data_IF_007714234134
#
_entry.id   IF_007714234134
#
_cell.length_a   1.000
_cell.length_b   1.000
_cell.length_c   1.000
_cell.angle_alpha   90.00
_cell.angle_beta   90.00
_cell.angle_gamma   90.00
#
_symmetry.space_group_name_H-M   'P 1'
#
loop_
_entity.id
_entity.type
_entity.pdbx_description
1 polymer ?
#
# COMPACT_ATOMS: atom_id res chain seq x y z
N UNK A 1 4.10 6.22 -40.01
CA UNK A 1 4.72 4.52 -39.41
C UNK A 1 3.39 3.69 -39.28
N UNK A 2 3.28 3.09 -40.63
CA UNK A 2 1.58 2.60 -41.11
C UNK A 2 2.30 1.05 -40.02
N UNK A 3 1.08 1.02 -39.48
CA UNK A 3 1.34 -0.62 -38.88
C UNK A 3 0.15 -2.00 -39.97
N UNK A 4 1.24 -2.75 -39.81
CA UNK A 4 0.39 -3.65 -40.55
C UNK A 4 -0.79 -4.23 -40.48
N UNK A 5 -1.70 -3.72 -41.79
CA UNK A 5 -2.84 -4.54 -42.04
C UNK A 5 -3.09 -6.06 -41.52
N UNK A 6 -4.00 -6.50 -40.70
CA UNK A 6 -3.92 -7.97 -40.22
C UNK A 6 -4.64 -8.91 -41.73
N UNK A 7 -4.17 -9.95 -42.43
CA UNK A 7 -4.61 -10.21 -43.63
C UNK A 7 -4.77 -11.77 -43.24
N UNK A 8 -5.97 -12.40 -43.53
CA UNK A 8 -6.89 -13.54 -43.22
C UNK A 8 -5.76 -14.59 -43.76
N UNK A 9 -5.01 -15.49 -42.17
CA UNK A 9 -4.87 -16.36 -42.29
C UNK A 9 -5.80 -17.24 -41.03
N UNK A 10 -6.70 -18.00 -41.46
CA UNK A 10 -7.58 -19.13 -40.44
C UNK A 10 -6.73 -18.69 -38.96
N UNK A 11 -7.34 -17.67 -38.60
CA UNK A 11 -6.47 -16.67 -37.30
C UNK A 11 -7.24 -17.59 -36.16
N UNK A 12 -6.47 -18.62 -35.30
CA UNK A 12 -6.66 -18.62 -33.98
C UNK A 12 -6.67 -17.40 -33.45
N UNK A 13 -7.87 -16.94 -32.92
CA UNK A 13 -8.72 -15.63 -32.33
C UNK A 13 -7.46 -15.26 -31.06
N UNK A 14 -6.90 -13.92 -31.35
CA UNK A 14 -5.86 -13.03 -30.76
C UNK A 14 -6.39 -12.74 -29.16
N UNK A 15 -5.74 -13.47 -28.16
CA UNK A 15 -5.85 -13.42 -26.93
C UNK A 15 -5.32 -11.81 -26.45
N UNK A 16 -6.44 -11.80 -25.25
CA UNK A 16 -5.93 -11.15 -24.22
C UNK A 16 -5.83 -11.07 -23.14
N UNK A 17 -4.53 -10.81 -22.40
CA UNK A 17 -4.15 -11.02 -21.05
C UNK A 17 -4.33 -9.67 -20.19
N UNK A 18 -4.87 -9.84 -18.64
CA UNK A 18 -4.88 -9.02 -17.77
C UNK A 18 -4.03 -9.13 -16.60
N UNK A 19 -3.02 -8.48 -16.38
CA UNK A 19 -1.58 -8.86 -15.75
C UNK A 19 -1.07 -7.94 -14.99
N UNK A 20 -0.82 -8.43 -13.64
CA UNK A 20 -0.03 -8.53 -12.49
C UNK A 20 1.12 -8.48 -12.10
N UNK A 21 1.97 -7.67 -12.40
CA UNK A 21 3.63 -8.11 -12.75
C UNK A 21 4.21 -8.00 -11.15
N UNK A 22 4.08 -9.36 -10.70
CA UNK A 22 4.36 -9.19 -8.74
C UNK A 22 3.89 -8.71 -7.97
N UNK A 23 4.29 -8.85 -6.91
CA UNK A 23 3.21 -8.27 -5.69
C UNK A 23 3.33 -6.87 -5.65
N UNK A 24 2.21 -5.96 -5.40
CA UNK A 24 2.26 -4.60 -5.60
C UNK A 24 2.65 -4.02 -6.52
N UNK A 25 2.55 -4.92 -8.03
CA UNK A 25 3.38 -4.77 -8.92
C UNK A 25 4.70 -4.05 -9.38
N UNK A 26 5.65 -4.54 -8.43
CA UNK A 26 6.89 -4.41 -8.66
C UNK A 26 7.45 -4.51 -9.22
N UNK A 27 7.43 -5.27 -10.41
CA UNK A 27 7.90 -5.59 -11.86
C UNK A 27 7.33 -4.91 -12.87
N UNK A 28 6.60 -3.86 -12.67
CA UNK A 28 5.93 -2.93 -13.56
C UNK A 28 6.64 -1.79 -14.43
N UNK A 29 7.77 -1.29 -13.94
CA UNK A 29 8.57 -0.25 -14.11
C UNK A 29 9.28 -0.85 -15.12
N UNK A 30 10.06 -2.22 -14.99
CA UNK A 30 10.48 -2.95 -15.72
C UNK A 30 9.63 -3.56 -17.05
N UNK A 31 8.57 -3.86 -16.90
CA UNK A 31 7.86 -3.84 -18.47
C UNK A 31 7.17 -2.28 -19.31
N UNK A 32 7.44 -1.47 -18.76
CA UNK A 32 7.10 -0.16 -19.06
C UNK A 32 8.41 0.28 -19.37
N UNK A 33 9.55 0.75 -19.24
CA UNK A 33 10.56 1.07 -19.38
C UNK A 33 11.12 -0.14 -20.56
N UNK A 34 11.13 -1.58 -20.70
CA UNK A 34 11.68 -2.25 -21.35
C UNK A 34 11.15 -2.62 -22.74
N UNK A 35 9.96 -2.29 -22.73
CA UNK A 35 8.34 -2.66 -23.46
C UNK A 35 8.52 -4.27 -23.87
N UNK A 36 8.44 -4.56 -22.67
CA UNK A 36 8.34 -6.48 -22.22
C UNK A 36 7.53 -6.32 -21.45
N UNK A 37 6.32 -7.63 -21.86
CA UNK A 37 5.42 -8.87 -20.84
C UNK A 37 6.24 -9.41 -19.87
N UNK A 38 6.30 -10.07 -18.75
CA UNK A 38 6.78 -10.59 -18.03
C UNK A 38 6.09 -11.40 -17.19
N UNK A 39 6.67 -12.62 -16.61
CA UNK A 39 6.22 -13.42 -15.24
C UNK A 39 7.47 -14.11 -14.53
N UNK A 40 7.12 -14.39 -13.48
CA UNK A 40 8.57 -15.00 -12.41
C UNK A 40 8.77 -16.08 -12.33
N UNK A 41 9.79 -16.66 -11.98
CA UNK A 41 9.99 -17.93 -11.90
C UNK A 41 11.16 -18.48 -10.83
N UNK A 42 10.66 -19.07 -10.04
CA UNK A 42 12.07 -19.58 -9.23
C UNK A 42 12.86 -20.18 -9.86
N UNK A 43 14.39 -20.33 -9.50
CA UNK A 43 15.36 -20.49 -10.46
C UNK A 43 15.17 -22.35 -10.66
N UNK A 44 15.08 -22.94 -9.64
CA UNK A 44 15.10 -24.68 -9.40
C UNK A 44 14.04 -25.03 -10.19
N UNK A 45 12.85 -23.99 -10.35
CA UNK A 45 11.71 -24.21 -11.53
C UNK A 45 11.39 -24.66 -13.26
N UNK A 46 13.00 -23.69 -13.41
CA UNK A 46 13.61 -23.01 -14.80
C UNK A 46 13.58 -24.75 -15.50
N UNK A 47 14.52 -25.80 -14.81
CA UNK A 47 14.63 -27.36 -15.75
C UNK A 47 13.57 -27.74 -15.88
N UNK A 48 12.32 -27.61 -15.02
CA UNK A 48 11.64 -28.59 -15.71
C UNK A 48 10.41 -27.84 -16.58
N UNK A 49 10.80 -26.64 -16.73
CA UNK A 49 10.18 -25.39 -17.35
C UNK A 49 10.82 -26.15 -18.44
N UNK A 50 12.16 -25.99 -18.93
CA UNK A 50 12.67 -25.69 -20.28
C UNK A 50 12.72 -27.43 -20.69
N UNK A 51 12.34 -28.14 -20.19
CA UNK A 51 12.48 -30.08 -20.62
C UNK A 51 10.78 -29.94 -20.98
N UNK A 52 10.04 -29.34 -20.52
CA UNK A 52 8.52 -29.42 -20.66
C UNK A 52 7.88 -30.36 -20.04
N UNK A 53 8.72 -30.85 -18.95
CA UNK A 53 7.97 -31.53 -17.86
C UNK A 53 6.89 -30.71 -16.98
N UNK A 54 5.83 -31.01 -17.17
CA UNK A 54 4.69 -30.18 -16.24
C UNK A 54 4.54 -31.00 -15.08
N UNK A 55 4.85 -32.18 -15.13
CA UNK A 55 4.17 -33.15 -14.22
C UNK A 55 5.29 -32.50 -12.55
N UNK A 56 6.42 -33.10 -13.73
CA UNK A 56 7.61 -32.44 -12.33
C UNK A 56 7.70 -31.15 -11.65
N UNK A 57 7.20 -30.51 -12.77
CA UNK A 57 7.24 -28.96 -12.18
C UNK A 57 6.64 -28.90 -11.19
N UNK A 58 4.87 -29.62 -11.16
CA UNK A 58 3.58 -29.18 -10.24
C UNK A 58 4.30 -30.17 -9.17
N UNK A 59 5.13 -31.31 -9.09
CA UNK A 59 4.97 -32.32 -8.03
C UNK A 59 6.32 -31.57 -7.47
N UNK A 60 7.33 -30.96 -8.00
CA UNK A 60 8.40 -29.57 -7.41
C UNK A 60 7.78 -28.96 -6.22
N UNK A 61 7.24 -28.27 -7.11
CA UNK A 61 6.20 -26.85 -6.89
C UNK A 61 5.41 -27.26 -5.40
N UNK A 62 4.97 -27.85 -4.85
CA UNK A 62 3.77 -28.87 -4.23
C UNK A 62 4.96 -29.14 -3.10
N UNK A 63 6.14 -30.08 -3.16
CA UNK A 63 7.06 -30.27 -2.25
C UNK A 63 8.41 -28.83 -1.34
N UNK A 64 8.02 -28.41 -2.40
CA UNK A 64 9.33 -27.13 -2.11
C UNK A 64 8.84 -25.93 -1.73
N UNK A 65 7.77 -25.42 -2.52
CA UNK A 65 7.46 -24.22 -2.79
C UNK A 65 6.67 -23.55 -1.98
N UNK A 66 6.63 -21.95 -1.91
CA UNK A 66 5.43 -22.17 -1.18
C UNK A 66 4.37 -20.49 -2.12
N UNK A 67 3.13 -20.71 -1.41
CA UNK A 67 2.33 -19.45 -2.00
C UNK A 67 2.83 -17.68 -1.58
N UNK A 68 2.24 -16.84 -2.05
CA UNK A 68 2.33 -15.49 -1.40
C UNK A 68 1.95 -15.35 0.29
N UNK A 69 1.38 -16.26 0.78
CA UNK A 69 0.54 -16.13 1.86
C UNK A 69 1.16 -16.85 2.82
N UNK A 70 2.42 -17.79 2.38
CA UNK A 70 3.29 -18.61 2.85
C UNK A 70 3.10 -20.14 3.09
N UNK A 71 1.80 -20.27 2.27
CA UNK A 71 1.17 -21.98 1.94
C UNK A 71 1.96 -22.74 1.53
N UNK A 72 1.84 -23.92 1.88
CA UNK A 72 1.92 -25.12 0.51
C UNK A 72 1.15 -25.08 -0.85
N UNK A 73 1.74 -24.79 -1.87
CA UNK A 73 0.55 -24.99 -3.14
C UNK A 73 -0.29 -26.37 -3.04
N UNK A 74 -1.27 -26.20 -3.53
CA UNK A 74 -1.92 -27.75 -4.25
C UNK A 74 -1.71 -27.56 -5.71
N UNK A 75 -2.22 -28.99 -6.40
CA UNK A 75 -1.99 -29.11 -7.58
C UNK A 75 -2.15 -27.89 -8.61
N UNK A 76 -3.66 -27.69 -8.40
CA UNK A 76 -4.62 -26.59 -9.73
C UNK A 76 -3.45 -25.41 -9.34
N UNK A 77 -2.88 -25.18 -7.84
CA UNK A 77 -2.06 -23.61 -7.93
C UNK A 77 -0.49 -24.08 -8.62
N UNK A 78 0.26 -24.89 -8.15
CA UNK A 78 1.46 -25.15 -9.19
C UNK A 78 1.02 -25.56 -10.53
N UNK A 79 0.41 -26.09 -11.19
CA UNK A 79 -0.08 -26.52 -12.42
C UNK A 79 -0.77 -24.73 -13.11
N UNK A 80 -1.03 -23.57 -12.75
CA UNK A 80 -1.24 -22.42 -13.16
C UNK A 80 0.03 -21.68 -12.88
N UNK A 81 1.14 -22.08 -12.16
CA UNK A 81 2.58 -21.12 -12.27
C UNK A 81 2.92 -21.84 -13.32
N UNK A 82 2.98 -23.32 -13.93
CA UNK A 82 3.36 -23.38 -14.79
C UNK A 82 2.97 -22.79 -16.44
N UNK A 83 1.72 -22.58 -16.19
CA UNK A 83 0.71 -22.09 -17.49
C UNK A 83 1.03 -20.91 -17.53
N UNK A 84 1.45 -19.83 -16.43
CA UNK A 84 1.88 -18.42 -16.50
C UNK A 84 3.31 -18.51 -17.61
N UNK A 85 3.96 -19.26 -17.35
CA UNK A 85 5.57 -19.16 -17.41
C UNK A 85 5.26 -19.27 -19.24
N UNK A 86 4.12 -20.55 -19.72
CA UNK A 86 3.90 -20.68 -20.94
C UNK A 86 3.31 -19.80 -21.55
N UNK A 87 2.49 -18.90 -20.96
CA UNK A 87 1.54 -17.75 -21.78
C UNK A 87 2.53 -16.78 -22.23
N UNK A 88 3.54 -16.31 -21.41
CA UNK A 88 4.06 -15.71 -21.70
C UNK A 88 4.84 -15.52 -22.85
N UNK A 89 5.71 -17.01 -21.96
CA UNK A 89 7.38 -17.40 -23.65
C UNK A 89 6.27 -17.51 -24.89
N UNK A 90 4.99 -18.34 -24.94
CA UNK A 90 4.08 -18.23 -26.18
C UNK A 90 3.14 -17.39 -27.08
N UNK A 91 3.05 -16.39 -26.11
CA UNK A 91 2.22 -15.15 -26.45
C UNK A 91 3.10 -14.42 -27.93
N UNK A 92 2.35 -14.60 -29.02
CA UNK A 92 2.41 -13.73 -29.90
C UNK A 92 1.00 -12.91 -30.79
N UNK A 93 1.30 -11.17 -31.19
CA UNK A 93 0.30 -10.21 -31.49
C UNK A 93 -0.69 -10.58 -30.37
N UNK A 94 -0.59 -11.45 -29.18
CA UNK A 94 -1.61 -10.96 -28.53
C UNK A 94 -1.44 -9.78 -27.57
N UNK A 95 -2.63 -9.40 -26.91
CA UNK A 95 -3.30 -7.80 -26.37
C UNK A 95 -2.78 -8.39 -24.85
N UNK A 96 -1.83 -7.17 -24.14
CA UNK A 96 -1.78 -7.18 -22.55
C UNK A 96 -2.25 -6.14 -21.72
N UNK A 97 -3.18 -6.31 -21.02
CA UNK A 97 -3.99 -5.21 -20.50
C UNK A 97 -3.24 -4.71 -18.94
N UNK A 98 -2.68 -3.72 -18.59
CA UNK A 98 -2.36 -3.35 -17.14
C UNK A 98 -2.69 -2.45 -16.56
N UNK A 99 -3.70 -2.20 -14.87
CA UNK A 99 -4.30 -1.13 -14.32
C UNK A 99 -2.91 -0.72 -13.43
N UNK A 100 -2.37 0.77 -13.64
CA UNK A 100 -2.21 1.03 -12.74
C UNK A 100 -2.15 2.80 -12.23
N UNK A 101 -2.34 2.76 -10.86
CA UNK A 101 -2.91 4.50 -10.39
C UNK A 101 -4.40 4.22 -11.31
N UNK A 102 -4.58 5.47 -11.77
CA UNK A 102 -5.91 5.66 -13.16
C UNK A 102 -5.52 5.64 -14.14
N UNK A 103 -4.19 4.61 -14.76
CA UNK A 103 -3.94 4.61 -16.09
C UNK A 103 -4.48 3.04 -16.60
N UNK A 104 -4.88 2.93 -17.86
CA UNK A 104 -5.43 1.66 -18.07
C UNK A 104 -3.84 1.41 -19.07
N UNK A 105 -3.06 0.74 -18.88
CA UNK A 105 -2.04 0.57 -19.82
C UNK A 105 -2.34 -0.62 -20.89
N UNK A 106 -1.98 -0.65 -21.78
CA UNK A 106 -1.78 -1.90 -22.90
C UNK A 106 -1.04 -1.99 -23.83
N UNK A 107 -0.27 -3.40 -24.45
CA UNK A 107 0.36 -3.47 -25.35
C UNK A 107 -0.01 -4.64 -26.24
N UNK A 108 0.90 -5.27 -27.19
CA UNK A 108 1.23 -6.43 -28.28
C UNK A 108 2.51 -7.19 -27.74
N UNK A 109 2.09 -8.32 -27.45
CA UNK A 109 3.77 -9.37 -27.60
C UNK A 109 4.23 -9.57 -28.71
N UNK A 110 5.64 -9.39 -28.93
CA UNK A 110 5.88 -9.69 -30.52
C UNK A 110 6.35 -11.53 -30.65
N UNK A 111 6.39 -11.68 -31.97
CA UNK A 111 7.14 -13.07 -32.45
C UNK A 111 8.34 -13.75 -31.55
N UNK A 112 9.15 -12.51 -31.53
CA UNK A 112 10.16 -12.63 -30.59
C UNK A 112 10.73 -14.09 -29.83
N UNK A 113 11.13 -14.31 -29.59
CA UNK A 113 11.79 -15.46 -28.50
C UNK A 113 11.62 -15.17 -27.04
N UNK A 114 10.86 -15.66 -26.04
CA UNK A 114 11.56 -15.14 -24.82
C UNK A 114 11.98 -15.14 -24.30
N UNK A 115 12.90 -14.23 -23.75
CA UNK A 115 14.08 -14.19 -22.41
C UNK A 115 14.31 -14.55 -21.60
N UNK A 116 15.24 -15.08 -20.62
CA UNK A 116 15.10 -15.51 -19.41
C UNK A 116 16.45 -14.88 -18.97
N UNK A 117 15.93 -13.81 -17.85
CA UNK A 117 17.27 -12.99 -16.83
C UNK A 117 16.87 -13.39 -15.65
N UNK A 118 18.36 -13.32 -15.08
CA UNK A 118 18.43 -13.89 -13.98
C UNK A 118 18.41 -12.38 -13.22
N UNK A 119 17.39 -12.36 -12.54
CA UNK A 119 17.00 -10.91 -11.94
C UNK A 119 17.33 -11.14 -10.22
N UNK A 120 18.19 -9.53 -9.71
CA UNK A 120 18.17 -9.51 -8.28
C UNK A 120 17.20 -8.94 -7.76
N UNK A 121 16.21 -9.03 -8.40
CA UNK A 121 14.27 -8.75 -7.54
C UNK A 121 14.43 -9.72 -6.42
N UNK A 122 14.53 -8.93 -5.47
CA UNK A 122 13.92 -9.40 -4.04
C UNK A 122 12.85 -9.79 -3.89
N UNK A 123 12.63 -11.00 -4.14
CA UNK A 123 11.12 -11.59 -3.24
C UNK A 123 11.48 -12.30 -2.12
N UNK A 124 10.60 -11.51 -1.22
CA UNK A 124 11.01 -12.34 0.37
C UNK A 124 10.74 -13.59 0.64
N UNK A 125 9.86 -14.03 -0.12
CA UNK A 125 9.19 -15.62 -0.22
C UNK A 125 9.84 -16.35 -1.21
N UNK A 126 10.47 -16.04 -2.24
CA UNK A 126 11.29 -16.98 -2.67
C UNK A 126 12.61 -17.85 -1.88
N UNK A 127 12.44 -19.26 -1.41
CA UNK A 127 13.46 -19.91 -1.67
C UNK A 127 14.53 -20.24 -2.65
N UNK A 128 15.15 -19.15 -3.24
CA UNK A 128 16.05 -19.06 -3.66
C UNK A 128 16.38 -18.08 -4.91
N UNK A 129 17.10 -18.15 -5.59
CA UNK A 129 17.39 -16.86 -6.61
C UNK A 129 15.86 -16.85 -7.99
N UNK A 130 15.61 -15.61 -8.18
CA UNK A 130 14.77 -15.50 -8.78
C UNK A 130 14.73 -14.98 -10.46
N UNK A 131 13.92 -15.63 -11.09
CA UNK A 131 14.05 -15.36 -12.21
C UNK A 131 13.07 -14.70 -13.48
N UNK A 132 13.20 -13.61 -14.23
CA UNK A 132 12.06 -12.97 -15.14
C UNK A 132 12.12 -13.72 -16.61
N UNK A 133 10.82 -14.22 -16.88
CA UNK A 133 10.72 -15.02 -18.42
C UNK A 133 9.92 -13.49 -19.02
N UNK A 134 10.02 -13.31 -19.93
CA UNK A 134 10.38 -11.62 -20.81
C UNK A 134 9.93 -12.15 -21.83
N UNK A 135 9.39 -11.58 -22.69
CA UNK A 135 8.59 -11.66 -24.42
C UNK A 135 8.80 -9.59 -24.24
N UNK A 136 9.58 -9.58 -25.46
CA UNK A 136 9.49 -8.49 -26.20
C UNK A 136 7.54 -7.95 -26.60
N UNK A 137 7.73 -6.71 -26.41
CA UNK A 137 6.37 -6.19 -26.89
C UNK A 137 6.27 -4.69 -27.55
N UNK A 138 5.24 -4.82 -28.25
CA UNK A 138 5.33 -2.81 -28.54
C UNK A 138 5.33 -1.98 -27.64
N UNK A 139 5.69 -0.46 -27.47
CA UNK A 139 5.46 0.34 -26.31
C UNK A 139 3.98 0.45 -25.33
N UNK A 140 4.12 0.23 -24.56
CA UNK A 140 3.17 0.45 -23.36
C UNK A 140 2.57 1.62 -23.85
N UNK A 141 1.12 1.49 -23.89
CA UNK A 141 0.49 2.77 -24.12
C UNK A 141 -0.77 2.96 -23.22
N UNK A 142 -1.25 4.06 -22.15
CA UNK A 142 -2.41 4.32 -21.81
C UNK A 142 -3.16 5.26 -22.42
N UNK A 143 -3.50 5.11 -23.86
CA UNK A 143 -4.28 6.03 -25.24
C UNK A 143 -4.66 4.95 -26.17
N UNK A 144 -5.75 4.68 -26.52
CA UNK A 144 -6.41 3.99 -27.24
C UNK A 144 -5.81 4.43 -28.96
N UNK A 145 -6.14 3.56 -29.82
CA UNK A 145 -5.57 3.53 -31.11
C UNK A 145 -5.75 5.07 -31.59
N UNK A 146 -6.90 5.86 -30.87
CA UNK A 146 -7.30 7.30 -31.71
C UNK A 146 -6.31 8.23 -30.88
N UNK A 147 -5.58 7.79 -29.82
CA UNK A 147 -4.83 8.66 -29.04
C UNK A 147 -6.15 9.25 -27.84
N UNK A 148 -6.86 8.58 -27.44
CA UNK A 148 -7.52 9.30 -26.47
C UNK A 148 -7.12 8.47 -25.26
N UNK A 149 -6.64 9.29 -23.48
CA UNK A 149 -6.48 8.61 -22.62
C UNK A 149 -7.69 7.66 -21.87
N UNK A 150 -6.75 6.34 -21.58
CA UNK A 150 -7.47 5.56 -21.09
C UNK A 150 -7.48 5.54 -19.54
N UNK A 151 -8.02 6.24 -19.38
CA UNK A 151 -8.33 6.30 -17.45
C UNK A 151 -9.26 4.98 -16.68
N UNK A 152 -9.02 4.56 -15.64
CA UNK A 152 -9.36 3.15 -14.95
C UNK A 152 -10.87 4.18 -14.72
N UNK A 153 -10.97 5.43 -13.96
CA UNK A 153 -12.02 5.87 -13.46
C UNK A 153 -13.13 6.29 -14.51
N UNK A 154 -12.59 6.30 -15.47
CA UNK A 154 -13.53 6.69 -16.61
C UNK A 154 -14.07 5.63 -17.29
N UNK A 155 -13.76 4.54 -16.91
CA UNK A 155 -14.11 3.05 -17.18
C UNK A 155 -15.56 2.60 -16.83
N UNK A 156 -16.59 2.41 -17.69
CA UNK A 156 -17.83 1.28 -17.56
C UNK A 156 -17.43 0.62 -16.16
N UNK A 157 -18.06 0.28 -14.89
CA UNK A 157 -17.99 -0.08 -14.04
C UNK A 157 -18.21 -1.60 -14.26
N UNK A 158 -18.51 -2.59 -15.58
CA UNK A 158 -18.61 -3.79 -16.13
C UNK A 158 -17.22 -3.43 -16.50
N UNK A 159 -16.43 -3.22 -17.55
CA UNK A 159 -15.04 -3.06 -17.67
C UNK A 159 -14.51 -2.93 -16.99
N UNK A 160 -14.21 -2.57 -15.88
CA UNK A 160 -13.10 -2.88 -14.24
C UNK A 160 -13.51 -4.12 -13.96
N UNK A 161 -14.56 -4.41 -14.09
CA UNK A 161 -14.54 -5.84 -13.83
C UNK A 161 -14.11 -6.81 -14.36
N UNK A 162 -14.23 -6.63 -15.76
CA UNK A 162 -13.49 -7.65 -16.96
C UNK A 162 -12.33 -7.19 -16.98
N UNK A 163 -11.52 -6.23 -16.59
CA UNK A 163 -10.09 -5.63 -17.04
C UNK A 163 -9.26 -5.68 -15.11
N UNK A 164 -10.12 -6.11 -14.32
CA UNK A 164 -9.90 -6.79 -13.04
C UNK A 164 -8.87 -7.94 -12.72
N UNK A 165 -8.02 -8.18 -12.03
CA UNK A 165 -7.66 -9.55 -11.68
C UNK A 165 -6.79 -9.51 -10.08
N UNK A 166 -7.39 -10.48 -9.45
CA UNK A 166 -6.54 -10.44 -8.24
C UNK A 166 -5.83 -11.97 -8.11
N UNK A 167 -5.49 -12.16 -9.80
CA UNK A 167 -4.31 -12.65 -10.10
C UNK A 167 -2.86 -12.47 -11.07
N UNK A 168 -1.97 -13.18 -10.91
CA UNK A 168 -0.96 -12.89 -11.62
C UNK A 168 -1.62 -12.33 -13.37
N UNK A 169 -1.85 -13.18 -13.61
CA UNK A 169 -2.40 -13.20 -15.01
C UNK A 169 -3.96 -14.12 -15.20
N UNK A 170 -4.99 -13.40 -16.31
CA UNK A 170 -6.36 -14.10 -16.95
C UNK A 170 -6.24 -13.56 -18.13
N UNK A 171 -6.66 -14.63 -18.86
CA UNK A 171 -7.13 -14.37 -20.26
C UNK A 171 -8.57 -13.90 -20.30
N UNK A 172 -8.92 -12.76 -20.79
CA UNK A 172 -10.40 -12.29 -21.04
C UNK A 172 -10.88 -13.44 -22.04
N UNK A 173 -12.37 -13.74 -21.95
CA UNK A 173 -12.94 -14.91 -22.27
C UNK A 173 -13.76 -14.45 -23.79
N UNK A 174 -13.65 -15.04 -24.83
CA UNK A 174 -14.32 -15.31 -26.14
C UNK A 174 -15.48 -13.44 -26.05
N UNK A 175 -16.35 -14.06 -24.98
CA UNK A 175 -16.99 -12.93 -24.89
C UNK A 175 -17.08 -11.21 -24.59
N UNK A 176 -16.15 -11.29 -23.65
CA UNK A 176 -15.46 -10.24 -23.50
C UNK A 176 -14.40 -9.12 -24.14
N UNK A 177 -13.66 -10.07 -25.17
CA UNK A 177 -12.96 -9.70 -26.00
C UNK A 177 -12.93 -8.92 -26.73
N UNK A 178 -14.41 -9.03 -27.72
CA UNK A 178 -14.59 -7.52 -28.32
C UNK A 178 -15.02 -6.36 -28.13
N UNK A 179 -15.86 -6.54 -26.59
CA UNK A 179 -15.40 -5.22 -26.24
C UNK A 179 -14.31 -4.67 -25.51
N UNK A 180 -13.24 -5.61 -25.33
CA UNK A 180 -11.82 -4.46 -24.47
C UNK A 180 -10.88 -4.40 -26.38
N UNK A 181 -11.21 -5.35 -27.26
CA UNK A 181 -10.33 -4.23 -28.80
C UNK A 181 -11.11 -3.29 -28.90
N UNK A 182 -12.56 -3.55 -28.71
CA UNK A 182 -13.23 -2.14 -29.34
C UNK A 182 -12.85 -0.59 -28.45
N UNK A 183 -12.50 -0.96 -26.98
CA UNK A 183 -12.09 0.13 -26.04
C UNK A 183 -11.01 0.54 -26.67
N UNK A 184 -9.63 -0.51 -26.59
CA UNK A 184 -8.47 -0.26 -26.90
C UNK A 184 -8.33 0.15 -28.29
N UNK A 185 -9.13 0.46 -29.03
CA UNK A 185 -9.23 0.88 -30.64
C UNK A 185 -10.30 2.32 -30.79
N UNK A 186 -10.55 2.43 -29.29
CA UNK A 186 -11.49 4.38 -29.72
C UNK A 186 -12.65 3.66 -29.71
N UNK A 187 -13.34 2.68 -30.37
CA UNK A 187 -14.34 2.33 -31.03
C UNK A 187 -15.90 2.73 -29.88
N UNK A 188 -16.94 2.36 -30.80
CA UNK A 188 -18.18 2.89 -30.33
C UNK A 188 -18.25 1.52 -29.48
N UNK A 189 -18.70 2.18 -27.99
CA UNK A 189 -18.76 1.08 -26.83
C UNK A 189 -20.65 0.97 -26.43
N UNK A 190 -21.40 1.98 -27.21
CA UNK A 190 -22.79 1.92 -26.60
C UNK A 190 -23.40 0.49 -27.12
N UNK A 191 -22.97 -0.51 -28.29
CA UNK A 191 -23.88 -1.73 -28.48
C UNK A 191 -23.30 -2.51 -27.01
N UNK A 192 -22.92 -2.50 -26.23
CA UNK A 192 -22.42 -3.30 -25.05
C UNK A 192 -23.14 -2.26 -24.07
N UNK A 193 -22.82 -0.90 -23.87
CA UNK A 193 -23.56 0.08 -22.65
C UNK A 193 -24.82 -0.25 -22.56
N UNK A 194 -25.58 0.14 -23.77
CA UNK A 194 -27.44 0.01 -24.13
C UNK A 194 -27.79 -1.31 -23.80
N UNK A 195 -26.85 -2.45 -23.32
CA UNK A 195 -27.37 -3.75 -23.19
C UNK A 195 -28.21 -3.67 -21.71
N UNK A 196 -29.28 -4.43 -21.43
CA UNK A 196 -30.03 -4.61 -19.57
C UNK A 196 -28.59 -5.28 -18.67
N UNK A 197 -27.44 -5.96 -19.07
CA UNK A 197 -26.72 -6.20 -18.28
C UNK A 197 -25.53 -5.57 -18.03
N UNK A 198 -25.06 -4.40 -18.86
CA UNK A 198 -24.22 -3.47 -19.00
C UNK A 198 -25.24 -2.17 -18.07
N UNK A 199 -26.20 -2.16 -18.27
CA UNK A 199 -26.85 -1.14 -17.59
C UNK A 199 -27.33 -1.63 -15.93
N UNK A 200 -27.33 -2.56 -15.62
CA UNK A 200 -27.68 -3.41 -14.40
C UNK A 200 -26.19 -3.18 -13.52
N UNK A 201 -24.92 -3.49 -14.44
CA UNK A 201 -24.09 -3.13 -13.72
C UNK A 201 -23.66 -1.93 -13.65
N UNK A 202 -24.34 -0.81 -13.97
CA UNK A 202 -24.23 0.71 -13.86
C UNK A 202 -25.01 1.11 -12.85
N UNK A 203 -26.16 0.61 -13.15
CA UNK A 203 -27.52 0.76 -11.71
C UNK A 203 -27.03 0.22 -10.76
N UNK A 204 -26.58 -0.98 -10.50
CA UNK A 204 -25.76 -1.57 -9.22
C UNK A 204 -24.75 -0.81 -8.82
N UNK A 205 -23.72 -0.20 -9.88
CA UNK A 205 -23.00 0.91 -9.28
C UNK A 205 -22.95 2.08 -8.58
N UNK A 206 -24.48 2.61 -9.18
CA UNK A 206 -25.07 4.03 -8.76
C UNK A 206 -25.66 3.58 -7.45
N UNK A 207 -26.22 2.69 -7.53
CA UNK A 207 -27.20 2.14 -5.71
C UNK A 207 -26.45 1.79 -4.92
N UNK A 208 -24.98 0.89 -5.37
CA UNK A 208 -24.28 0.81 -4.12
C UNK A 208 -22.50 1.48 -4.08
N UNK A 209 -22.90 2.64 -4.94
CA UNK A 209 -22.00 3.84 -5.00
C UNK A 209 -23.16 4.67 -3.62
N UNK A 210 -22.83 4.16 -2.31
CA UNK A 210 -22.47 5.59 -1.97
C UNK A 210 -21.74 6.11 -2.31
N UNK A 211 -22.13 7.82 -3.17
CA UNK A 211 -21.58 8.54 -3.89
C UNK A 211 -19.89 8.32 -3.04
N UNK A 212 -18.54 8.12 -3.64
CA UNK A 212 -17.67 8.18 -3.99
C UNK A 212 -17.52 10.02 -3.80
N UNK A 213 -17.94 10.34 -2.23
CA UNK A 213 -18.16 12.17 -2.19
C UNK A 213 -15.99 12.02 -2.44
N UNK A 214 -15.67 12.71 -3.23
CA UNK A 214 -14.28 13.58 -2.66
C UNK A 214 -14.80 14.56 -2.02
N UNK A 215 -14.22 13.75 -0.43
CA UNK A 215 -14.33 14.31 0.75
C UNK A 215 -13.44 15.57 0.65
N UNK A 216 -13.94 16.43 0.92
CA UNK A 216 -12.75 17.79 1.27
C UNK A 216 -12.39 17.73 2.61
N UNK A 217 -11.06 18.47 3.19
CA UNK A 217 -10.73 18.05 4.04
C UNK A 217 -11.40 17.45 5.45
N UNK A 218 -12.58 18.32 5.69
CA UNK A 218 -13.59 18.51 6.68
C UNK A 218 -14.00 16.68 6.87
N UNK A 219 -14.72 16.62 5.02
CA UNK A 219 -15.75 14.98 5.10
C UNK A 219 -14.48 13.97 5.16
N UNK A 220 -13.51 14.02 4.75
CA UNK A 220 -12.05 13.09 5.46
C UNK A 220 -11.84 12.97 6.91
N UNK A 221 -11.50 14.39 7.29
CA UNK A 221 -11.68 14.24 8.95
C UNK A 221 -12.78 13.52 9.06
N UNK A 222 -14.28 13.87 9.13
CA UNK A 222 -15.00 12.81 9.86
C UNK A 222 -15.23 11.96 9.66
N UNK A 223 -14.78 11.22 8.37
CA UNK A 223 -14.47 9.97 8.09
C UNK A 223 -13.48 9.10 8.94
N UNK A 224 -12.25 9.58 8.85
CA UNK A 224 -11.45 9.10 9.86
C UNK A 224 -11.94 9.65 11.44
N UNK A 225 -12.32 9.93 11.80
CA UNK A 225 -13.08 10.18 13.26
C UNK A 225 -14.04 8.75 13.55
N UNK A 226 -14.98 9.08 12.87
CA UNK A 226 -16.04 7.95 12.58
C UNK A 226 -15.25 6.56 12.45
N UNK A 227 -13.91 6.18 11.42
CA UNK A 227 -13.28 4.88 11.70
C UNK A 227 -12.84 4.79 12.94
N UNK A 228 -12.02 5.71 13.46
CA UNK A 228 -11.71 5.71 14.96
C UNK A 228 -12.57 5.09 16.00
N UNK A 229 -13.59 5.62 16.00
CA UNK A 229 -14.39 5.40 17.14
C UNK A 229 -14.82 3.97 16.95
N UNK A 230 -15.21 3.99 15.67
CA UNK A 230 -15.92 2.24 15.25
C UNK A 230 -14.38 1.09 15.92
N UNK A 231 -13.26 1.96 15.16
CA UNK A 231 -12.26 0.73 15.55
C UNK A 231 -12.02 0.79 17.71
N UNK A 232 -12.27 1.74 18.14
CA UNK A 232 -12.06 1.65 19.32
C UNK A 232 -13.45 1.43 20.14
N UNK A 233 -14.46 1.43 19.74
CA UNK A 233 -15.41 0.88 20.06
C UNK A 233 -15.91 -1.39 19.78
N UNK A 234 -15.23 -1.31 18.88
CA UNK A 234 -15.27 -2.63 18.48
C UNK A 234 -14.12 -3.33 19.36
N UNK A 235 -13.07 -2.34 19.91
CA UNK A 235 -11.97 -2.80 20.73
C UNK A 235 -12.37 -3.07 22.27
N UNK A 236 -13.48 -2.38 22.38
CA UNK A 236 -13.97 -1.81 23.72
C UNK A 236 -15.06 -2.41 24.29
N UNK A 237 -14.47 -4.29 24.47
CA UNK A 237 -15.33 -5.25 24.65
C UNK A 237 -15.47 -5.95 26.13
N UNK A 238 -14.68 -5.12 26.87
CA UNK A 238 -14.81 -5.28 28.74
C UNK A 238 -13.29 -5.95 28.90
N UNK A 239 -12.37 -6.56 27.87
CA UNK A 239 -11.33 -7.22 28.33
C UNK A 239 -10.18 -6.43 29.17
N UNK A 240 -9.65 -7.71 29.91
CA UNK A 240 -8.64 -7.02 30.48
C UNK A 240 -7.35 -7.35 29.90
N UNK A 241 -6.62 -6.06 29.61
CA UNK A 241 -5.24 -6.33 28.83
C UNK A 241 -3.76 -6.00 30.07
N UNK A 242 -2.97 -7.14 29.84
CA UNK A 242 -2.01 -7.03 30.47
C UNK A 242 -1.10 -6.04 29.97
N UNK A 243 -0.69 -4.99 30.67
CA UNK A 243 0.16 -4.43 30.30
C UNK A 243 2.06 -4.74 30.57
N UNK A 244 2.69 -4.71 29.31
CA UNK A 244 3.91 -4.55 30.44
C UNK A 244 4.38 -3.43 30.97
N UNK A 245 4.73 -3.32 32.09
CA UNK A 245 5.49 -2.08 32.42
C UNK A 245 6.46 -1.84 32.15
N UNK A 246 6.64 -0.46 31.83
CA UNK A 246 8.55 0.06 31.56
C UNK A 246 8.86 -0.29 32.49
N UNK A 247 10.23 -0.48 32.32
CA UNK A 247 11.18 -0.82 33.67
C UNK A 247 11.83 0.33 33.73
N UNK A 248 11.75 1.82 34.81
CA UNK A 248 12.03 2.79 34.78
C UNK A 248 13.60 2.67 36.42
N UNK A 249 14.78 3.25 36.02
CA UNK A 249 15.64 2.94 36.70
C UNK A 249 15.92 4.36 37.32
N UNK A 250 16.23 4.63 38.44
CA UNK A 250 17.40 5.54 39.07
C UNK A 250 18.22 5.44 39.13
N UNK A 251 19.33 6.42 38.04
CA UNK A 251 20.60 5.96 38.06
C UNK A 251 21.59 6.54 38.66
N UNK A 252 20.90 7.28 39.60
CA UNK A 252 22.43 8.00 40.99
C UNK A 252 21.26 8.21 42.03
N UNK A 253 22.05 8.50 43.26
CA UNK A 253 21.64 8.59 44.57
C UNK A 253 21.05 9.33 44.91
N UNK A 254 19.64 9.19 45.25
CA UNK A 254 18.91 9.98 46.35
C UNK A 254 19.26 11.65 46.52
N UNK A 255 20.24 11.70 47.48
CA UNK A 255 21.32 13.07 47.49
C UNK A 255 21.89 13.26 46.28
N UNK A 256 22.16 13.03 45.30
CA UNK A 256 21.96 13.41 44.05
C UNK A 256 20.81 14.24 43.26
N UNK A 257 20.01 13.74 43.34
CA UNK A 257 18.72 13.25 42.90
C UNK A 257 17.80 14.89 43.55
N UNK A 258 17.98 14.97 44.84
CA UNK A 258 17.69 16.11 45.47
C UNK A 258 18.37 17.39 45.21
N UNK A 259 19.59 17.30 44.94
CA UNK A 259 20.29 18.44 44.60
C UNK A 259 20.52 18.60 42.72
N UNK A 260 20.15 17.85 42.70
CA UNK A 260 19.55 17.86 41.02
C UNK A 260 17.96 18.74 40.70
N UNK A 261 17.26 18.00 41.56
CA UNK A 261 15.92 18.88 41.11
C UNK A 261 16.53 20.15 41.97
N UNK A 262 17.09 20.48 43.05
CA UNK A 262 16.93 22.14 43.68
C UNK A 262 17.76 23.14 42.71
N UNK A 263 18.77 22.43 42.07
CA UNK A 263 19.58 22.90 40.80
C UNK A 263 18.88 22.83 39.25
N UNK A 264 18.09 22.12 39.19
CA UNK A 264 16.77 22.64 38.20
C UNK A 264 15.52 23.60 38.68
N UNK A 265 15.58 23.92 39.87
CA UNK A 265 14.65 24.85 40.16
C UNK A 265 14.78 26.35 39.99
N UNK A 266 16.35 26.27 40.51
CA UNK A 266 17.06 27.08 40.57
C UNK A 266 16.78 27.95 39.40
N UNK A 267 17.90 26.80 37.84
CA UNK A 267 18.24 27.45 37.00
C UNK A 267 16.78 27.33 35.83
N UNK A 268 15.74 26.87 36.13
CA UNK A 268 14.57 27.55 35.47
C UNK A 268 14.01 28.67 36.07
N UNK A 269 14.79 29.42 37.04
CA UNK A 269 13.98 30.47 38.07
C UNK A 269 12.67 29.94 38.27
N UNK A 270 11.82 28.98 38.70
CA UNK A 270 10.77 28.57 39.42
C UNK A 270 9.79 28.53 37.88
N UNK A 271 10.08 28.33 37.02
CA UNK A 271 9.19 28.01 35.68
C UNK A 271 9.20 26.82 35.30
N UNK A 272 7.86 26.66 34.54
CA UNK A 272 7.67 25.56 33.89
C UNK A 272 8.67 25.35 32.49
N UNK A 273 9.52 23.89 32.54
CA UNK A 273 10.49 24.18 31.29
C UNK A 273 10.00 24.25 29.58
N UNK A 274 8.31 23.68 29.64
CA UNK A 274 7.66 23.59 28.31
C UNK A 274 6.98 24.80 28.19
N UNK A 275 6.16 25.23 29.03
CA UNK A 275 5.02 26.38 29.60
C UNK A 275 5.34 27.28 29.58
N UNK A 276 6.34 27.87 30.13
CA UNK A 276 6.90 29.20 31.31
C UNK A 276 6.54 29.45 32.17
N UNK A 277 5.10 29.23 32.53
CA UNK A 277 4.35 28.82 33.56
C UNK A 277 5.05 28.78 35.05
N UNK A 278 4.57 30.08 36.34
CA UNK A 278 5.07 29.54 37.24
C UNK A 278 4.87 28.41 38.05
N UNK A 279 5.88 27.98 38.48
CA UNK A 279 5.91 26.63 39.54
C UNK A 279 5.19 26.80 40.31
N UNK A 280 4.21 26.08 41.34
CA UNK A 280 4.33 26.11 42.59
C UNK A 280 4.71 24.89 43.55
N UNK A 281 4.84 25.28 44.62
CA UNK A 281 5.50 24.14 45.77
C UNK A 281 4.39 23.85 46.51
N UNK A 282 4.19 22.35 47.35
CA UNK A 282 3.75 21.73 47.55
C UNK A 282 3.67 22.67 49.46
N UNK A 283 2.47 22.86 49.81
CA UNK A 283 1.91 23.73 50.89
C UNK A 283 1.63 25.07 50.82
N UNK A 284 1.80 25.59 49.25
CA UNK A 284 1.98 27.27 49.04
C UNK A 284 1.52 27.12 47.59
N UNK A 285 0.93 25.79 47.00
CA UNK A 285 -0.21 26.04 46.07
C UNK A 285 -1.70 26.70 45.87
N UNK A 286 -1.70 27.44 45.26
CA UNK A 286 -3.29 28.02 45.17
C UNK A 286 -3.83 27.11 43.72
N UNK A 287 -3.39 26.55 43.02
CA UNK A 287 -3.82 25.11 42.26
C UNK A 287 -2.77 24.16 42.09
N UNK A 288 -3.50 22.72 42.16
CA UNK A 288 -3.01 21.85 42.29
C UNK A 288 -2.25 21.12 41.05
N UNK A 289 -2.98 22.05 39.75
CA UNK A 289 -2.42 21.38 38.42
C UNK A 289 -1.15 22.34 38.39
N UNK A 290 -0.55 23.26 39.37
CA UNK A 290 0.39 24.30 39.10
C UNK A 290 1.52 23.82 39.67
N UNK A 291 1.46 22.45 40.49
CA UNK A 291 2.24 22.19 41.28
C UNK A 291 3.37 22.07 40.13
N UNK A 292 4.71 21.73 41.15
CA UNK A 292 5.92 21.59 39.99
C UNK A 292 5.80 20.27 40.12
N UNK A 293 6.55 18.94 39.09
CA UNK A 293 6.25 17.83 38.80
C UNK A 293 7.45 17.11 37.76
N UNK A 294 8.23 16.47 37.72
CA UNK A 294 9.41 15.72 37.43
C UNK A 294 9.10 14.79 36.68
N UNK A 295 9.71 15.65 34.91
CA UNK A 295 9.51 14.87 33.56
C UNK A 295 10.46 14.60 33.41
N UNK A 296 10.32 13.32 32.15
CA UNK A 296 11.06 12.84 31.51
C UNK A 296 11.27 12.94 30.01
N UNK A 297 12.09 13.94 29.41
CA UNK A 297 12.52 15.00 28.70
C UNK A 297 12.06 13.36 27.22
N UNK A 298 12.59 12.37 27.53
CA UNK A 298 12.80 10.94 26.33
C UNK A 298 12.09 10.38 27.67
N UNK A 299 10.47 10.13 27.45
CA UNK A 299 10.05 9.06 27.76
C UNK A 299 10.16 7.36 27.71
N UNK A 300 11.25 6.96 26.50
CA UNK A 300 12.05 5.88 26.30
C UNK A 300 13.22 5.52 27.77
N UNK A 301 13.58 6.66 27.52
CA UNK A 301 14.85 6.35 28.84
C UNK A 301 14.40 6.18 30.12
N UNK A 302 15.60 6.12 31.15
CA UNK A 302 15.74 6.13 32.16
C UNK A 302 15.22 7.87 33.63
N UNK A 303 15.31 7.91 34.51
CA UNK A 303 15.76 8.69 34.96
C UNK A 303 17.35 9.12 35.61
N UNK A 304 17.80 10.06 34.49
CA UNK A 304 19.35 10.34 34.52
C UNK A 304 19.43 12.12 34.31
N UNK A 305 20.31 12.09 34.49
CA UNK A 305 20.95 13.83 34.74
C UNK A 305 20.72 14.33 34.00
N UNK A 306 20.58 13.97 32.60
CA UNK A 306 20.69 15.10 30.96
C UNK A 306 19.15 14.53 30.81
N UNK A 307 18.22 13.91 31.36
CA UNK A 307 16.94 13.31 30.72
C UNK A 307 15.75 14.09 31.48
N UNK A 308 16.28 15.10 32.78
CA UNK A 308 15.03 15.36 33.11
C UNK A 308 14.81 17.01 33.32
N UNK A 309 13.54 17.34 33.64
CA UNK A 309 13.28 18.76 33.73
C UNK A 309 11.75 18.88 34.54
N UNK A 310 12.07 20.02 35.16
CA UNK A 310 10.49 20.51 35.65
C UNK A 310 9.43 20.90 35.06
N UNK A 311 8.20 20.55 35.21
CA UNK A 311 6.76 20.78 34.67
C UNK A 311 5.35 21.09 35.53
N UNK A 312 4.85 21.73 35.23
CA UNK A 312 3.56 21.96 36.03
C UNK A 312 2.99 20.35 35.84
N UNK A 313 2.37 20.11 37.39
CA UNK A 313 1.56 18.91 36.80
C UNK A 313 0.78 18.77 35.74
N UNK A 314 -0.10 19.69 35.35
CA UNK A 314 -1.13 19.57 34.18
C UNK A 314 -0.05 19.12 32.90
N UNK A 315 1.34 19.78 32.51
CA UNK A 315 1.62 20.24 31.22
C UNK A 315 2.27 18.77 31.99
N UNK A 316 2.94 18.50 32.33
CA UNK A 316 3.13 16.78 32.50
C UNK A 316 2.51 15.87 32.30
N UNK A 317 0.99 15.99 32.62
CA UNK A 317 0.08 14.84 32.23
C UNK A 317 -0.22 15.26 31.08
N UNK A 318 -0.18 16.20 30.40
CA UNK A 318 -0.54 16.10 29.11
C UNK A 318 0.36 15.87 27.67
N UNK A 319 1.86 16.04 28.10
CA UNK A 319 2.94 15.62 27.22
C UNK A 319 2.81 14.06 27.56
N UNK A 320 2.85 13.47 28.71
CA UNK A 320 2.02 12.10 29.37
C UNK A 320 3.68 11.23 28.23
N UNK A 321 3.80 10.59 27.37
CA UNK A 321 4.34 9.68 26.80
C UNK A 321 4.61 10.31 25.29
N UNK A 322 4.39 11.64 24.81
CA UNK A 322 4.20 12.10 23.62
C UNK A 322 6.23 12.95 23.82
N UNK A 323 6.34 12.71 22.25
CA UNK A 323 7.86 13.61 22.18
C UNK A 323 8.07 14.97 22.62
N UNK A 324 8.63 15.42 23.15
CA UNK A 324 8.99 16.84 24.02
C UNK A 324 9.03 17.95 23.04
N UNK A 325 9.76 17.87 21.53
CA UNK A 325 9.80 19.09 20.70
C UNK A 325 8.47 18.75 20.15
N UNK A 326 7.79 18.24 19.58
CA UNK A 326 6.62 18.39 19.38
C UNK A 326 5.83 18.89 20.42
N UNK A 327 5.84 18.28 21.78
CA UNK A 327 4.51 18.91 22.49
C UNK A 327 5.03 20.35 22.71
N UNK A 328 5.92 20.95 23.00
CA UNK A 328 6.64 22.07 23.08
C UNK A 328 5.93 23.11 21.53
N UNK A 329 5.98 22.58 20.53
CA UNK A 329 5.66 23.16 19.12
C UNK A 329 4.09 23.66 19.58
N UNK A 330 3.57 23.05 19.80
CA UNK A 330 1.78 22.18 20.44
C UNK A 330 1.57 23.44 21.22
N UNK A 331 2.13 23.10 22.53
CA UNK A 331 2.15 23.99 23.56
C UNK A 331 2.32 26.03 23.09
N UNK A 332 3.16 26.12 21.99
CA UNK A 332 2.90 27.27 21.52
C UNK A 332 2.02 27.98 20.88
N UNK A 333 1.54 27.17 19.97
CA UNK A 333 0.12 27.01 19.60
C UNK A 333 -1.13 27.77 20.36
N UNK A 334 -0.73 26.79 21.41
CA UNK A 334 -1.72 27.56 22.56
C UNK A 334 -1.61 28.70 23.09
N UNK A 335 -0.40 28.85 23.49
CA UNK A 335 -0.28 29.90 23.78
C UNK A 335 -0.62 31.57 22.94
N UNK A 336 0.03 31.06 21.00
CA UNK A 336 -0.22 32.29 20.67
C UNK A 336 -1.87 32.15 20.36
N UNK A 337 -2.46 31.12 20.62
CA UNK A 337 -4.17 31.49 20.50
C UNK A 337 -4.40 32.54 21.74
N UNK A 338 -4.04 32.22 22.71
CA UNK A 338 -4.44 33.45 24.24
C UNK A 338 -4.20 35.03 23.47
N UNK A 339 -3.25 34.96 23.17
CA UNK A 339 -2.77 36.75 22.20
C UNK A 339 -3.97 37.05 21.28
N UNK A 340 -3.86 36.28 20.67
CA UNK A 340 -4.73 36.17 19.42
C UNK A 340 -6.38 36.92 19.76
N UNK A 341 -7.02 36.73 21.29
CA UNK A 341 -7.87 36.83 21.43
C UNK A 341 -8.43 37.95 22.32
N UNK A 342 -7.65 39.08 22.45
CA UNK A 342 -7.61 40.51 22.46
C UNK A 342 -8.29 41.21 21.16
N UNK A 343 -9.40 41.02 21.26
CA UNK A 343 -10.63 41.98 20.39
C UNK A 343 -11.77 41.68 20.69
#
# INVERSE_FOLDING_TARGET
MEWPLICDLGEAAVKIYVSLFGRDNYAWPICLNENVVLTILDSDLLPFWQSRDRYGFVQYAMAKKKTERGNVPNKQTASRWYGLVQNIANTVDDYWVHHHGDDLWWTISSADEATIVENSLQHELAVGKVLTVRKAAAPWSNKDRQGKLLRWSGLHPRARNILSTQSTQISISDENREYVLALLNGQDLEPWHTTQLWKDALERNLKGASPGKTYNARERTIWRIVATVKGTVAAANGQMVERVLKNKELTMPESELEKLIGDLLDDQDGLCNISALPLQLDGEETDKQMLCSLDRIDSSKHYEKDNLQLLCRFVNKWKSADEDAEFRRLMDIVKGASETRCL
#
